data_IF_915008343634
#
_entry.id   IF_915008343634
#
_cell.length_a   1.000
_cell.length_b   1.000
_cell.length_c   1.000
_cell.angle_alpha   90.00
_cell.angle_beta   90.00
_cell.angle_gamma   90.00
#
_symmetry.space_group_name_H-M   'P 1'
#
loop_
_entity.id
_entity.type
_entity.pdbx_description
1 polymer ?
#
# COMPACT_ATOMS: atom_id res chain seq x y z
N UNK A 1 -12.17 -18.32 -0.19
CA UNK A 1 -11.99 -17.33 0.35
C UNK A 1 -11.11 -16.30 -0.31
N UNK A 2 -11.65 -15.31 -0.42
CA UNK A 2 -10.64 -14.14 -1.63
C UNK A 2 -9.94 -13.82 -1.06
N UNK A 3 -8.63 -13.58 -1.31
CA UNK A 3 -7.44 -13.15 -1.54
C UNK A 3 -7.53 -11.51 -1.13
N UNK A 4 -7.30 -10.99 -0.34
CA UNK A 4 -7.12 -9.04 -0.48
C UNK A 4 -6.57 -8.27 -1.73
N UNK A 5 -7.25 -7.62 -1.76
CA UNK A 5 -6.68 -6.89 -3.26
C UNK A 5 -5.33 -5.89 -2.28
N UNK A 6 -5.72 -5.33 -1.63
CA UNK A 6 -4.50 -4.47 -1.10
C UNK A 6 -4.37 -5.13 0.66
N UNK A 7 -3.45 -5.24 1.20
CA UNK A 7 -3.22 -5.46 2.44
C UNK A 7 -1.99 -4.67 2.48
N UNK A 8 -2.32 -4.10 3.80
CA UNK A 8 -0.98 -3.15 4.54
C UNK A 8 -0.95 -4.16 5.94
N UNK A 9 -0.03 -4.18 6.58
CA UNK A 9 0.94 -4.95 7.44
C UNK A 9 1.57 -4.61 8.31
N UNK A 10 1.10 -3.62 9.55
CA UNK A 10 2.08 -3.06 10.43
C UNK A 10 3.14 -2.11 9.69
N UNK A 11 2.39 -1.51 9.48
CA UNK A 11 3.05 0.29 8.08
C UNK A 11 2.84 0.68 9.33
N UNK A 12 4.35 1.35 9.06
CA UNK A 12 4.91 2.75 9.66
C UNK A 12 4.93 4.10 8.51
N UNK A 13 4.84 4.85 9.32
CA UNK A 13 5.01 6.32 8.16
C UNK A 13 4.93 7.78 9.17
N UNK A 14 6.47 8.43 9.19
CA UNK A 14 6.68 9.20 9.90
C UNK A 14 7.12 10.32 8.58
N UNK A 15 6.19 11.64 9.17
CA UNK A 15 7.08 12.68 8.90
C UNK A 15 7.82 13.56 9.45
N UNK A 16 8.98 13.60 9.82
CA UNK A 16 10.00 14.65 10.52
C UNK A 16 9.46 13.94 12.10
N UNK A 17 9.28 14.46 13.20
CA UNK A 17 8.17 14.12 14.53
C UNK A 17 7.12 13.51 14.08
N UNK A 18 6.38 13.77 13.27
CA UNK A 18 4.83 13.68 13.39
C UNK A 18 4.72 12.04 12.90
N UNK A 19 4.49 11.76 13.69
CA UNK A 19 4.15 9.95 13.09
C UNK A 19 2.74 10.08 12.49
N UNK A 20 2.37 9.52 11.47
CA UNK A 20 1.02 9.80 10.60
C UNK A 20 0.74 8.23 10.63
N UNK A 21 1.27 7.05 10.76
CA UNK A 21 0.96 5.51 10.45
C UNK A 21 1.38 5.25 11.52
N UNK A 22 0.75 4.62 12.47
CA UNK A 22 1.49 3.67 13.38
C UNK A 22 1.04 2.40 13.15
N UNK A 23 1.74 1.26 13.40
CA UNK A 23 1.48 -0.23 13.16
C UNK A 23 0.19 -0.49 12.21
N UNK A 24 -0.27 -0.10 11.31
CA UNK A 24 -1.19 -0.16 10.50
C UNK A 24 -1.35 -1.16 9.66
N UNK A 25 -2.40 -2.12 10.06
CA UNK A 25 -3.01 -2.92 9.41
C UNK A 25 -4.40 -3.04 9.05
N UNK A 26 -4.62 -3.46 8.00
CA UNK A 26 -5.89 -3.19 7.20
C UNK A 26 -5.72 -4.47 5.67
N UNK A 27 -6.71 -4.64 5.47
CA UNK A 27 -6.95 -5.04 4.28
C UNK A 27 -8.12 -5.02 3.16
N UNK A 28 -8.07 -4.80 2.39
CA UNK A 28 -9.49 -4.62 1.01
C UNK A 28 -9.25 -5.61 0.54
N UNK A 29 -10.82 -5.78 0.18
CA UNK A 29 -11.36 -7.18 -0.58
C UNK A 29 -12.21 -6.67 -1.46
N UNK A 30 -11.73 -7.75 -2.67
CA UNK A 30 -11.94 -7.09 -4.19
C UNK A 30 -13.62 -6.77 -4.61
N UNK A 31 -14.49 -7.50 -3.53
CA UNK A 31 -16.04 -6.68 -3.47
C UNK A 31 -15.89 -5.52 -2.27
N UNK A 32 -15.66 -4.84 -2.09
CA UNK A 32 -15.17 -3.94 -0.54
C UNK A 32 -15.00 -2.79 -1.33
N UNK A 33 -16.01 -1.64 -1.41
CA UNK A 33 -16.11 -0.17 -2.20
C UNK A 33 -15.31 -0.17 -0.50
N UNK A 34 -14.08 0.54 -0.65
CA UNK A 34 -13.84 1.17 0.59
C UNK A 34 -13.74 2.42 0.26
N UNK A 35 -14.34 2.78 1.01
CA UNK A 35 -13.90 3.96 1.19
C UNK A 35 -12.80 4.21 2.71
N UNK A 36 -11.69 4.66 1.87
CA UNK A 36 -11.30 5.73 2.55
C UNK A 36 -11.46 6.66 2.86
N UNK A 37 -13.10 6.44 3.58
CA UNK A 37 -13.41 8.16 3.80
C UNK A 37 -13.59 8.01 5.35
N UNK A 38 -12.19 8.90 5.64
CA UNK A 38 -12.25 9.28 6.88
C UNK A 38 -11.89 10.66 6.94
N UNK A 39 -12.01 11.41 8.40
CA UNK A 39 -11.82 12.79 8.14
C UNK A 39 -10.73 13.35 7.51
N UNK A 40 -10.69 14.49 7.40
CA UNK A 40 -9.31 14.94 6.72
C UNK A 40 -8.26 14.92 7.85
N UNK A 41 -6.76 14.91 7.45
CA UNK A 41 -5.75 14.09 8.52
C UNK A 41 -5.80 13.10 9.07
N UNK A 42 -6.75 11.79 8.64
CA UNK A 42 -6.69 11.23 9.69
C UNK A 42 -5.60 9.94 8.60
N UNK A 43 -5.02 10.43 7.87
CA UNK A 43 -3.68 9.29 7.40
C UNK A 43 -4.05 8.68 6.01
N UNK A 44 -5.34 9.07 5.81
CA UNK A 44 -5.43 8.48 4.50
C UNK A 44 -5.16 8.75 3.22
N UNK A 45 -4.54 10.50 3.17
CA UNK A 45 -3.80 10.74 2.01
C UNK A 45 -2.31 10.12 1.94
N UNK A 46 -1.93 9.41 3.03
CA UNK A 46 -0.68 9.16 3.30
C UNK A 46 -1.29 7.71 2.33
N UNK A 47 -2.21 6.96 2.96
CA UNK A 47 -2.19 5.70 2.63
C UNK A 47 -2.27 5.48 1.06
N UNK A 48 -3.25 6.43 0.72
CA UNK A 48 -3.19 6.99 -1.21
C UNK A 48 -1.91 6.97 -1.68
N UNK A 49 -0.98 7.53 -1.66
CA UNK A 49 0.54 8.10 -1.97
C UNK A 49 1.30 7.10 -1.48
N UNK A 50 1.14 6.31 -0.49
CA UNK A 50 2.19 5.22 -0.37
C UNK A 50 1.31 3.87 -1.50
N UNK A 51 0.09 3.83 -1.79
CA UNK A 51 -0.53 2.65 -2.94
C UNK A 51 0.28 3.26 -4.04
N UNK A 52 0.48 5.21 -4.21
CA UNK A 52 1.09 5.61 -5.56
C UNK A 52 1.85 5.56 -5.75
N UNK A 53 3.19 5.08 -5.22
CA UNK A 53 4.63 4.62 -5.19
C UNK A 53 4.95 6.60 -4.96
N UNK A 54 3.81 7.08 -4.08
CA UNK A 54 4.80 8.85 -4.02
C UNK A 54 5.20 8.86 -2.69
N UNK A 55 4.85 7.91 -1.58
CA UNK A 55 5.32 7.68 -0.52
C UNK A 55 6.16 6.83 0.21
N UNK A 56 7.12 6.53 0.50
CA UNK A 56 8.13 5.32 0.90
C UNK A 56 7.34 5.07 2.42
N UNK A 57 7.24 3.23 2.78
CA UNK A 57 7.14 2.80 4.17
C UNK A 57 8.31 2.90 4.86
N UNK A 58 8.11 3.14 6.31
CA UNK A 58 8.93 3.11 7.02
C UNK A 58 9.45 1.96 7.56
N UNK A 59 8.51 1.17 8.01
CA UNK A 59 7.99 -0.51 8.26
C UNK A 59 6.98 -1.02 7.90
N UNK A 60 6.92 -1.89 8.16
CA UNK A 60 5.92 -3.08 7.91
C UNK A 60 6.10 -3.64 6.20
N UNK A 61 4.92 -3.98 5.85
CA UNK A 61 4.77 -4.36 3.91
C UNK A 61 3.35 -4.22 3.63
N UNK A 62 3.68 -3.52 2.22
CA UNK A 62 2.52 -3.33 1.61
C UNK A 62 2.36 -4.75 0.44
N UNK A 63 1.37 -5.15 0.01
CA UNK A 63 0.74 -5.95 -1.00
C UNK A 63 -0.68 -5.62 -1.84
N UNK A 64 -0.18 -5.66 -3.01
CA UNK A 64 -1.43 -5.38 -3.80
C UNK A 64 -1.56 -6.96 -4.58
N UNK A 65 -2.97 -7.32 -5.04
CA UNK A 65 -2.83 -8.66 -5.54
C UNK A 65 -1.76 -9.61 -5.25
N UNK A 66 -1.31 -9.70 -3.73
CA UNK A 66 -0.81 -10.97 -3.88
C UNK A 66 1.07 -9.95 -3.61
N UNK A 67 1.20 -9.07 -4.30
CA UNK A 67 2.38 -8.69 -4.73
C UNK A 67 2.98 -7.83 -3.72
N UNK A 68 4.19 -7.77 -3.64
CA UNK A 68 4.94 -7.03 -2.41
C UNK A 68 5.16 -5.38 -3.40
N UNK A 69 4.59 -4.48 -2.59
CA UNK A 69 4.58 -3.05 -3.49
C UNK A 69 6.07 -2.36 -2.96
N UNK A 70 6.06 -2.48 -1.82
CA UNK A 70 7.46 -1.65 -1.59
C UNK A 70 9.15 -2.45 -1.06
N UNK A 71 8.88 -3.78 -1.15
CA UNK A 71 9.50 -4.97 -1.28
C UNK A 71 9.91 -5.84 -2.36
N UNK A 72 11.01 -6.16 -2.41
CA UNK A 72 11.38 -7.37 -3.81
C UNK A 72 11.86 -8.54 -2.97
N UNK A 73 11.45 -9.58 -3.49
CA UNK A 73 12.09 -10.70 -2.73
C UNK A 73 13.34 -11.49 -3.72
N UNK A 74 14.89 -11.22 -2.78
CA UNK A 74 15.79 -11.59 -3.64
C UNK A 74 16.46 -12.46 -2.22
N UNK A 75 17.01 -13.62 -2.99
CA UNK A 75 17.52 -14.91 -2.33
C UNK A 75 16.83 -15.31 -1.07
N UNK A 76 15.83 -15.45 -1.09
CA UNK A 76 14.71 -15.53 -0.33
C UNK A 76 14.44 -14.35 1.40
N UNK A 77 15.04 -13.77 0.87
CA UNK A 77 14.70 -12.25 1.70
C UNK A 77 13.92 -11.06 0.76
N UNK A 78 13.11 -10.44 1.73
CA UNK A 78 12.43 -9.33 1.53
C UNK A 78 13.67 -8.30 1.23
N UNK A 79 14.00 -6.99 0.38
CA UNK A 79 14.56 -6.09 -0.14
C UNK A 79 13.83 -4.86 0.10
N UNK A 80 14.35 -3.48 0.26
CA UNK A 80 13.47 -2.55 -0.52
C UNK A 80 13.45 -2.26 -1.92
N UNK A 81 11.87 -2.22 -2.68
CA UNK A 81 12.39 -2.49 -3.65
C UNK A 81 12.67 -1.14 -4.41
N UNK A 82 13.45 -1.57 -6.06
CA UNK A 82 14.54 -0.82 -7.18
C UNK A 82 12.49 -0.40 -7.36
N UNK A 83 13.55 1.00 -8.53
CA UNK A 83 12.62 1.59 -9.03
C UNK A 83 11.77 0.88 -10.24
N UNK A 84 12.35 -0.46 -11.10
CA UNK A 84 12.15 -0.92 -11.80
C UNK A 84 10.55 -2.02 -11.18
N UNK A 85 10.95 -2.61 -9.90
CA UNK A 85 10.00 -3.25 -9.78
C UNK A 85 8.66 -2.13 -9.06
N UNK A 86 8.80 -0.77 -8.46
CA UNK A 86 7.53 0.16 -8.62
C UNK A 86 7.19 0.38 -9.52
N UNK A 87 8.09 0.71 -10.88
CA UNK A 87 7.48 1.26 -11.93
C UNK A 87 6.39 -0.08 -12.37
N UNK A 88 6.66 -1.57 -12.59
CA UNK A 88 5.60 -2.35 -12.72
C UNK A 88 4.50 -2.47 -11.74
N UNK A 89 4.77 -2.43 -10.63
CA UNK A 89 3.87 -1.63 -10.05
C UNK A 89 2.91 -1.10 -9.84
N UNK A 90 3.41 0.14 -10.07
CA UNK A 90 2.01 1.49 -10.57
C UNK A 90 1.26 0.85 -11.50
N UNK A 91 1.71 0.39 -12.41
CA UNK A 91 0.43 -0.07 -14.03
C UNK A 91 0.20 -1.16 -13.24
N UNK A 92 0.26 -2.09 -12.24
CA UNK A 92 -0.67 -2.99 -11.68
C UNK A 92 -1.68 -2.30 -11.12
N UNK A 93 -1.35 -1.48 -10.07
CA UNK A 93 -2.62 -0.53 -9.58
C UNK A 93 -3.17 0.48 -9.63
N UNK A 94 -3.05 0.98 -10.94
CA UNK A 94 -3.64 1.47 -12.02
C UNK A 94 -5.31 0.77 -12.59
N UNK A 95 -4.85 0.10 -12.75
CA UNK A 95 -5.02 -1.22 -13.35
C UNK A 95 -6.43 -2.00 -11.89
N UNK A 96 -5.72 -2.12 -11.52
CA UNK A 96 -6.61 -2.62 -9.94
C UNK A 96 -7.66 -1.34 -9.54
N UNK A 97 -7.55 -0.26 -9.75
CA UNK A 97 -8.42 0.84 -9.04
C UNK A 97 -9.08 1.31 -10.33
N UNK A 98 -8.77 1.15 -11.59
CA UNK A 98 -9.86 0.72 -12.66
C UNK A 98 -10.62 -0.09 -12.52
N UNK A 99 -10.05 -1.22 -12.76
CA UNK A 99 -11.16 -2.43 -12.48
C UNK A 99 -12.07 -2.53 -11.34
N UNK A 100 -11.53 -2.28 -10.01
CA UNK A 100 -12.23 -2.02 -8.80
C UNK A 100 -13.03 -0.84 -8.30
N UNK A 101 -13.06 -0.05 -8.81
CA UNK A 101 -13.21 1.41 -8.86
C UNK A 101 -13.43 2.09 -7.47
N UNK A 102 -12.39 1.93 -6.77
CA UNK A 102 -11.39 2.18 -5.94
C UNK A 102 -11.72 3.77 -5.30
N UNK A 103 -11.79 4.41 -6.54
CA UNK A 103 -12.17 6.23 -6.53
C UNK A 103 -13.75 6.56 -6.99
#
# INVERSE_FOLDING_TARGET
MTEPIIRFDGVCKSFGSLEVLKDLSLTVQPQERVALIGPSGSGKTTILRILMTLENIQGGTVQVEGKQLWHEEKNGSLQPAGESHLRQMRRSIGMVFQQFNLF
#
